data_IF_913896355170
#
_entry.id   IF_913896355170
#
_cell.length_a   1.000
_cell.length_b   1.000
_cell.length_c   1.000
_cell.angle_alpha   90.00
_cell.angle_beta   90.00
_cell.angle_gamma   90.00
#
_symmetry.space_group_name_H-M   'P 1'
#
loop_
_entity.id
_entity.type
_entity.pdbx_description
1 polymer ?
#
# COMPACT_ATOMS: atom_id res chain seq x y z
N UNK A 1 -3.81 -9.99 -25.37
CA UNK A 1 -2.27 -9.81 -24.70
C UNK A 1 -2.51 -9.75 -23.42
N UNK A 2 -1.43 -10.82 -23.35
CA UNK A 2 -0.72 -10.93 -21.75
C UNK A 2 0.38 -10.18 -21.57
N UNK A 3 -0.21 -9.15 -20.14
CA UNK A 3 1.04 -8.38 -19.46
C UNK A 3 2.23 -9.25 -19.36
N UNK A 4 2.94 -8.07 -20.06
CA UNK A 4 4.62 -8.69 -19.70
C UNK A 4 5.42 -7.45 -18.63
N UNK A 5 5.66 -8.16 -17.92
CA UNK A 5 6.31 -7.25 -16.96
C UNK A 5 6.92 -8.24 -15.92
N UNK A 6 8.13 -7.37 -15.01
CA UNK A 6 8.87 -7.68 -13.96
C UNK A 6 8.41 -7.76 -12.42
N UNK A 7 7.99 -8.87 -11.76
CA UNK A 7 7.58 -9.48 -10.64
C UNK A 7 8.57 -8.96 -9.62
N UNK A 8 8.62 -8.37 -8.41
CA UNK A 8 9.52 -8.23 -7.63
C UNK A 8 8.98 -8.86 -6.02
N UNK A 9 9.28 -9.83 -5.68
CA UNK A 9 8.62 -9.89 -4.09
C UNK A 9 9.55 -9.45 -3.27
N UNK A 10 8.92 -8.93 -2.52
CA UNK A 10 9.41 -8.19 -1.09
C UNK A 10 9.07 -8.39 0.23
N UNK A 11 10.36 -8.54 0.64
CA UNK A 11 10.14 -9.28 2.30
C UNK A 11 8.69 -8.95 2.81
N UNK A 12 8.41 -9.58 3.71
CA UNK A 12 6.88 -9.47 4.42
C UNK A 12 6.77 -8.45 5.48
N UNK A 13 6.30 -7.17 5.50
CA UNK A 13 6.11 -6.75 6.50
C UNK A 13 4.73 -6.00 6.63
N UNK A 14 4.95 -5.46 8.20
CA UNK A 14 3.34 -5.26 8.91
C UNK A 14 3.34 -3.85 8.49
N UNK A 15 4.41 -2.72 8.21
CA UNK A 15 4.55 -1.64 8.48
C UNK A 15 5.43 -1.09 7.50
N UNK A 16 5.17 0.26 7.01
CA UNK A 16 6.44 0.54 6.62
C UNK A 16 7.22 2.07 7.22
N UNK A 17 7.02 1.55 8.46
CA UNK A 17 7.98 2.05 10.20
C UNK A 17 9.01 0.79 10.41
N UNK A 18 10.10 0.93 8.95
CA UNK A 18 11.09 -0.51 9.27
C UNK A 18 11.75 -0.41 10.37
N UNK A 19 11.66 -1.62 11.24
CA UNK A 19 12.86 -1.80 12.32
C UNK A 19 13.37 -3.23 12.09
N UNK A 20 12.73 -3.47 10.94
CA UNK A 20 14.34 -4.75 10.51
C UNK A 20 14.99 -4.39 9.42
N UNK A 21 15.68 -4.78 9.02
CA UNK A 21 16.97 -4.87 7.47
C UNK A 21 15.96 -5.31 6.21
N UNK A 22 14.92 -6.22 6.49
CA UNK A 22 14.10 -6.81 5.38
C UNK A 22 12.95 -6.01 5.38
N UNK A 23 12.50 -5.37 6.31
CA UNK A 23 11.25 -4.17 6.25
C UNK A 23 11.72 -2.67 5.48
N UNK A 24 13.30 -2.72 5.96
CA UNK A 24 14.06 -1.43 5.15
C UNK A 24 13.75 -1.54 3.67
N UNK A 25 14.23 -3.01 3.55
CA UNK A 25 14.63 -3.06 1.71
C UNK A 25 13.10 -2.97 1.40
N UNK A 26 12.29 -3.93 1.73
CA UNK A 26 10.80 -3.53 1.30
C UNK A 26 10.08 -1.95 1.07
N UNK A 27 10.29 -1.08 2.06
CA UNK A 27 9.78 0.35 2.15
C UNK A 27 11.24 0.88 1.06
N UNK A 28 12.77 0.92 1.27
CA UNK A 28 13.08 1.30 0.44
C UNK A 28 12.94 1.33 -1.16
N UNK A 29 12.32 0.10 -1.81
CA UNK A 29 11.64 -0.80 -2.75
C UNK A 29 10.32 0.11 -3.15
N UNK A 30 9.44 0.32 -2.32
CA UNK A 30 8.20 1.08 -2.92
C UNK A 30 8.37 2.25 -2.58
N UNK A 31 9.52 2.97 -1.84
CA UNK A 31 9.04 4.19 -1.81
C UNK A 31 10.06 4.70 -3.01
N UNK A 32 11.85 4.08 -3.44
CA UNK A 32 12.37 4.38 -4.44
C UNK A 32 12.59 3.79 -6.20
N UNK A 33 12.13 2.83 -5.58
CA UNK A 33 12.48 1.95 -6.99
C UNK A 33 11.68 1.72 -8.07
N UNK A 34 10.38 2.92 -8.07
CA UNK A 34 9.29 3.25 -8.64
C UNK A 34 8.57 2.39 -9.29
N UNK A 35 8.01 1.09 -8.58
CA UNK A 35 7.05 0.59 -9.10
C UNK A 35 6.01 1.07 -9.42
N UNK A 36 5.46 -0.13 -11.26
CA UNK A 36 4.81 0.59 -11.80
C UNK A 36 3.05 0.46 -10.97
N UNK A 37 3.27 -0.66 -10.37
CA UNK A 37 2.44 -0.90 -9.40
C UNK A 37 2.59 -1.66 -8.36
N UNK A 38 1.81 -1.56 -7.20
CA UNK A 38 2.25 -2.38 -5.81
C UNK A 38 0.90 -2.74 -5.46
N UNK A 39 1.27 -4.83 -5.85
CA UNK A 39 0.34 -5.15 -4.98
C UNK A 39 0.83 -5.80 -3.41
N UNK A 40 -0.71 -5.69 -2.54
CA UNK A 40 -0.91 -5.77 -1.15
C UNK A 40 -1.12 -6.70 -1.01
N UNK A 41 -0.66 -7.96 -0.51
CA UNK A 41 -1.16 -8.88 -0.10
C UNK A 41 -1.98 -9.43 1.56
N UNK A 42 -3.10 -9.17 1.95
CA UNK A 42 -3.43 -9.03 2.86
C UNK A 42 -4.55 -11.22 3.18
N UNK A 43 -4.04 -11.66 4.48
CA UNK A 43 -4.67 -12.40 5.06
C UNK A 43 -6.16 -11.64 5.50
N UNK A 44 -7.04 -12.89 4.75
CA UNK A 44 -8.30 -12.70 4.87
C UNK A 44 -8.97 -12.92 6.56
N UNK A 45 -8.23 -13.34 7.08
CA UNK A 45 -8.37 -13.73 8.56
C UNK A 45 -8.02 -13.20 9.15
N UNK A 46 -7.57 -12.21 9.06
CA UNK A 46 -6.83 -10.68 10.05
C UNK A 46 -6.55 -9.51 9.46
N UNK A 47 -7.62 -9.26 8.09
CA UNK A 47 -7.51 -8.48 7.38
C UNK A 47 -7.12 -6.33 8.13
N UNK A 48 -7.97 -6.51 8.95
CA UNK A 48 -7.70 -5.48 10.27
C UNK A 48 -6.13 -4.53 10.52
N UNK A 49 -5.78 -6.10 10.25
CA UNK A 49 -4.26 -5.43 10.79
C UNK A 49 -3.54 -5.12 9.56
N UNK A 50 -3.81 -6.20 8.18
CA UNK A 50 -3.16 -5.95 7.09
C UNK A 50 -3.32 -4.78 6.83
N UNK A 51 -4.56 -3.89 6.82
CA UNK A 51 -5.19 -2.86 6.23
C UNK A 51 -4.64 -0.99 6.81
N UNK A 52 -3.80 -1.26 7.82
CA UNK A 52 -2.52 -0.64 8.38
C UNK A 52 -1.19 -0.35 7.25
N UNK A 53 -1.13 -1.30 6.68
CA UNK A 53 -0.04 -1.52 5.77
C UNK A 53 -0.23 -0.91 4.33
N UNK A 54 -1.49 -1.12 3.97
CA UNK A 54 -2.39 -0.94 2.36
C UNK A 54 -2.23 0.99 2.83
N UNK A 55 -2.90 1.03 4.17
CA UNK A 55 -3.13 2.35 3.80
C UNK A 55 -1.78 3.38 3.68
N UNK A 56 -0.79 3.12 4.51
CA UNK A 56 0.53 3.77 4.62
C UNK A 56 1.46 3.54 2.65
N UNK A 57 1.27 2.29 2.27
CA UNK A 57 1.33 2.24 0.89
C UNK A 57 0.98 3.48 -0.11
N UNK A 58 -0.48 3.08 0.61
CA UNK A 58 -1.23 4.26 -0.41
C UNK A 58 -1.26 5.66 -0.39
N UNK A 59 -0.92 5.89 0.50
CA UNK A 59 0.31 7.29 0.70
C UNK A 59 1.05 7.70 0.50
N UNK A 60 1.96 6.54 -0.04
CA UNK A 60 3.37 6.48 -1.05
C UNK A 60 3.55 6.45 -2.22
N UNK A 61 2.29 5.22 -2.63
CA UNK A 61 2.33 5.51 -4.36
C UNK A 61 0.47 5.75 -4.56
N UNK A 62 -0.11 6.00 -5.52
CA UNK A 62 -1.39 5.64 -5.94
C UNK A 62 -1.52 4.65 -6.82
N UNK A 63 -0.83 3.74 -7.07
CA UNK A 63 -1.27 2.33 -8.01
C UNK A 63 -0.93 1.27 -6.90
N UNK A 64 -2.02 1.04 -5.95
CA UNK A 64 -1.78 0.17 -5.16
C UNK A 64 -3.15 -1.22 -5.52
N UNK A 65 -2.95 -2.19 -5.92
CA UNK A 65 -3.96 -3.41 -5.53
C UNK A 65 -3.82 -4.25 -4.56
N UNK A 66 -4.99 -4.05 -4.07
CA UNK A 66 -5.78 -5.12 -2.25
C UNK A 66 -5.71 -6.31 -2.98
N UNK A 67 -4.94 -7.91 -2.75
CA UNK A 67 -4.87 -8.60 -2.79
C UNK A 67 -5.78 -9.59 -1.34
N UNK A 68 -6.53 -9.73 -1.40
CA UNK A 68 -6.87 -10.34 0.12
C UNK A 68 -7.01 -11.90 -0.47
N UNK A 69 -6.12 -12.94 0.15
CA UNK A 69 -5.88 -13.71 0.07
C UNK A 69 -6.34 -14.82 1.45
N UNK A 70 -6.07 -15.98 1.12
CA UNK A 70 -6.67 -17.16 2.32
C UNK A 70 -7.98 -16.80 2.31
N UNK A 71 -9.17 -16.52 1.63
CA UNK A 71 -10.71 -16.47 1.28
C UNK A 71 -11.25 -17.97 1.85
N UNK A 72 -10.35 -18.98 1.23
CA UNK A 72 -10.85 -20.47 1.85
C UNK A 72 -10.97 -20.56 3.44
N UNK A 73 -9.82 -19.56 4.25
CA UNK A 73 -9.42 -20.32 5.32
C UNK A 73 -10.97 -18.90 6.07
N UNK A 74 -10.78 -18.15 5.67
CA UNK A 74 -12.14 -17.24 5.86
C UNK A 74 -13.26 -17.45 6.47
N UNK A 75 -13.74 -18.37 4.80
CA UNK A 75 -14.78 -19.14 4.78
C UNK A 75 -14.94 -20.02 5.74
N UNK A 76 -14.29 -20.52 6.28
CA UNK A 76 -13.83 -21.89 6.87
C UNK A 76 -14.25 -21.22 8.42
N UNK A 77 -13.50 -20.25 8.70
CA UNK A 77 -13.44 -19.70 10.08
C UNK A 77 -14.87 -18.60 10.01
N UNK A 78 -15.73 -18.88 9.07
CA UNK A 78 -17.15 -17.76 8.89
C UNK A 78 -17.45 -16.38 8.55
N UNK A 79 -15.97 -15.93 8.57
CA UNK A 79 -15.23 -14.54 8.38
C UNK A 79 -15.99 -14.43 6.95
N UNK A 80 -17.03 -13.07 7.30
CA UNK A 80 -17.21 -12.44 5.76
C UNK A 80 -17.07 -11.57 5.38
N UNK A 81 -16.42 -10.67 4.15
CA UNK A 81 -15.87 -9.75 3.91
C UNK A 81 -16.80 -9.42 2.60
N UNK A 82 -16.94 -7.92 2.75
CA UNK A 82 -17.84 -7.06 1.65
C UNK A 82 -16.70 -6.28 0.94
N UNK A 83 -15.73 -7.08 -0.06
CA UNK A 83 -14.78 -6.12 -0.60
C UNK A 83 -15.21 -5.09 -1.75
N UNK A 84 -16.54 -5.34 -1.72
CA UNK A 84 -16.84 -4.18 -2.92
C UNK A 84 -17.28 -2.58 -2.27
N UNK A 85 -17.64 -2.91 -0.93
CA UNK A 85 -17.03 -1.72 0.25
C UNK A 85 -16.13 -1.63 0.51
N UNK A 86 -15.14 -2.72 0.55
CA UNK A 86 -13.96 -2.38 0.98
C UNK A 86 -12.94 -1.84 -0.27
N UNK A 87 -13.29 -2.11 -1.41
CA UNK A 87 -12.75 -1.14 -2.98
C UNK A 87 -13.31 -0.01 -2.73
N UNK A 88 -14.48 0.42 -2.33
CA UNK A 88 -14.75 1.73 -2.51
C UNK A 88 -14.53 2.91 -1.67
N UNK A 89 -14.43 2.51 0.13
CA UNK A 89 -13.68 3.10 1.02
C UNK A 89 -12.06 2.97 0.86
N UNK A 90 -11.31 2.54 0.26
CA UNK A 90 -10.09 2.33 -0.21
C UNK A 90 -9.88 3.50 -1.83
N UNK A 91 -11.00 3.49 -2.27
CA UNK A 91 -10.99 3.69 -3.74
C UNK A 91 -9.66 3.07 -4.70
N UNK A 92 -9.27 2.09 -4.40
CA UNK A 92 -8.35 0.94 -4.58
C UNK A 92 -8.74 -0.33 -5.08
N UNK A 93 -8.37 -1.19 -6.75
CA UNK A 93 -9.25 -2.66 -6.56
C UNK A 93 -8.71 -2.88 -5.44
N UNK A 94 -9.70 -3.81 -5.05
CA UNK A 94 -9.64 -5.36 -4.29
C UNK A 94 -10.06 -6.63 -5.10
N UNK A 95 -9.28 -7.33 -4.79
CA UNK A 95 -9.36 -8.95 -5.11
C UNK A 95 -9.08 -9.92 -4.20
N UNK A 96 -10.21 -10.86 -4.12
CA UNK A 96 -10.14 -12.01 -3.24
C UNK A 96 -9.00 -12.85 -4.16
N UNK A 97 -8.37 -14.14 -3.28
CA UNK A 97 -8.10 -14.82 -3.69
C UNK A 97 -7.66 -15.93 -2.89
N UNK A 98 -7.50 -17.20 -3.40
CA UNK A 98 -7.13 -18.43 -2.38
C UNK A 98 -5.86 -19.21 -3.37
N UNK A 99 -4.83 -18.76 -2.98
CA UNK A 99 -3.48 -18.60 -3.57
C UNK A 99 -3.38 -19.89 -3.92
N UNK A 100 -3.43 -21.10 -3.06
CA UNK A 100 -3.50 -22.24 -2.89
C UNK A 100 -4.34 -23.22 -3.70
N UNK A 101 -5.52 -22.72 -4.47
CA UNK A 101 -5.87 -23.58 -5.16
C UNK A 101 -6.19 -22.73 -6.64
N UNK A 102 -5.57 -22.15 -6.53
CA UNK A 102 -5.31 -21.08 -8.26
C UNK A 102 -6.47 -19.73 -8.13
N UNK A 103 -7.58 -19.72 -7.28
CA UNK A 103 -8.68 -19.19 -7.63
C UNK A 103 -8.35 -17.41 -7.46
N UNK A 104 -8.93 -16.36 -8.12
CA UNK A 104 -8.64 -15.29 -8.08
C UNK A 104 -7.71 -14.90 -8.64
N UNK A 105 -6.81 -15.55 -9.55
CA UNK A 105 -5.56 -15.24 -9.54
C UNK A 105 -5.21 -14.67 -11.08
N UNK A 106 -6.55 -14.77 -11.99
CA UNK A 106 -6.42 -14.36 -13.11
C UNK A 106 -7.62 -13.15 -13.27
N UNK A 107 -7.90 -12.78 -12.36
CA UNK A 107 -8.53 -11.18 -11.65
C UNK A 107 -7.64 -10.40 -11.28
N UNK A 108 -7.11 -10.79 -10.35
CA UNK A 108 -5.76 -10.22 -9.81
C UNK A 108 -4.66 -9.67 -11.01
N UNK A 109 -4.35 -11.01 -11.57
CA UNK A 109 -3.57 -10.14 -12.61
C UNK A 109 -4.47 -9.04 -13.84
N UNK A 110 -5.52 -9.09 -13.91
CA UNK A 110 -6.99 -8.44 -14.46
C UNK A 110 -6.83 -6.80 -14.01
N UNK A 111 -6.73 -7.10 -12.87
CA UNK A 111 -6.76 -5.74 -11.39
C UNK A 111 -5.12 -5.16 -11.73
N UNK A 112 -4.37 -5.78 -11.63
CA UNK A 112 -2.57 -4.99 -11.68
C UNK A 112 -3.06 -4.14 -13.38
N UNK A 113 -3.61 -5.02 -14.54
CA UNK A 113 -3.38 -4.49 -15.65
C UNK A 113 -3.96 -3.09 -16.28
N UNK A 114 -4.90 -3.55 -15.59
CA UNK A 114 -6.47 -2.26 -15.10
C UNK A 114 -5.57 -0.84 -14.62
N UNK A 115 -4.68 -1.39 -13.29
CA UNK A 115 -4.61 -0.04 -12.48
C UNK A 115 -3.13 0.56 -13.08
N UNK A 116 -2.56 -0.38 -14.33
CA UNK A 116 -1.32 0.72 -14.97
C UNK A 116 -1.67 1.56 -15.86
N UNK A 117 -3.20 1.19 -16.42
CA UNK A 117 -3.83 2.17 -17.54
C UNK A 117 -4.60 3.60 -17.22
N UNK A 118 -4.65 3.45 -16.00
CA UNK A 118 -5.36 4.65 -15.44
C UNK A 118 -4.07 5.71 -14.24
N UNK A 119 -4.30 6.87 -14.29
CA UNK A 119 -3.37 8.17 -13.62
C UNK A 119 -3.73 7.70 -12.44
N UNK A 120 -2.35 7.84 -11.59
CA UNK A 120 -2.22 7.03 -10.35
C UNK A 120 -3.11 8.02 -9.18
N UNK A 121 -4.19 7.16 -8.64
CA UNK A 121 -5.25 7.65 -7.55
C UNK A 121 -4.14 7.83 -6.16
N UNK A 122 -4.30 9.03 -5.68
CA UNK A 122 -3.61 9.49 -3.78
C UNK A 122 -4.69 9.46 -3.45
N UNK A 123 -4.74 8.40 -2.26
CA UNK A 123 -5.59 8.29 -1.41
C UNK A 123 -5.04 9.75 -0.45
N UNK A 124 -5.80 10.83 0.02
CA UNK A 124 -5.65 11.65 1.63
C UNK A 124 -6.13 10.74 2.36
N UNK A 125 -5.50 10.13 3.11
CA UNK A 125 -6.13 9.55 4.68
C UNK A 125 -6.12 10.71 5.39
N UNK A 126 -7.10 11.17 6.17
CA UNK A 126 -7.24 11.83 7.05
C UNK A 126 -6.84 11.68 8.69
N UNK A 127 -6.06 12.29 9.25
CA UNK A 127 -5.77 12.27 10.60
C UNK A 127 -6.61 12.76 11.59
N UNK A 128 -6.27 12.68 12.83
CA UNK A 128 -6.96 13.67 13.97
C UNK A 128 -6.29 14.94 13.33
N UNK A 129 -7.31 16.24 14.01
CA UNK A 129 -7.24 17.06 13.35
C UNK A 129 -5.82 18.33 13.84
N UNK A 130 -5.16 17.39 15.00
CA UNK A 130 -3.79 17.99 15.91
C UNK A 130 -2.86 17.19 14.72
N UNK A 131 -3.13 16.20 13.77
CA UNK A 131 -1.81 15.83 12.86
C UNK A 131 -1.97 16.30 12.05
N UNK A 132 -2.97 16.42 11.59
CA UNK A 132 -3.29 17.75 10.22
C UNK A 132 -2.95 19.17 10.75
N UNK A 133 -2.90 19.80 11.53
CA UNK A 133 -2.56 20.80 11.59
C UNK A 133 -0.57 20.81 11.82
N UNK A 134 -0.08 19.72 12.58
CA UNK A 134 1.15 19.34 11.98
C UNK A 134 1.82 19.37 10.54
N UNK A 135 1.28 18.15 10.15
CA UNK A 135 1.60 18.23 8.63
C UNK A 135 1.87 19.48 7.76
N UNK A 136 0.45 20.07 8.01
CA UNK A 136 0.10 21.49 7.34
C UNK A 136 1.32 22.59 7.66
N UNK A 137 1.41 22.55 8.57
CA UNK A 137 2.80 23.07 9.38
C UNK A 137 4.58 22.89 9.01
N UNK A 138 4.20 21.69 8.39
CA UNK A 138 5.83 20.82 8.09
C UNK A 138 5.99 20.75 6.63
N UNK A 139 4.76 20.57 5.94
CA UNK A 139 4.69 20.09 4.76
C UNK A 139 5.38 21.65 3.72
N UNK A 140 5.48 22.16 3.62
CA UNK A 140 6.30 23.41 3.34
C UNK A 140 7.24 23.36 2.84
N UNK A 141 8.00 23.22 4.21
CA UNK A 141 9.16 23.50 4.72
C UNK A 141 10.00 21.85 4.06
N UNK A 142 9.42 20.80 3.64
CA UNK A 142 9.75 19.47 3.52
C UNK A 142 9.48 19.78 1.57
N UNK A 143 8.37 20.05 1.14
CA UNK A 143 8.59 20.55 -0.17
C UNK A 143 10.18 21.02 -0.82
N UNK A 144 10.77 21.94 -0.10
CA UNK A 144 12.15 22.81 -0.19
C UNK A 144 13.27 21.58 -0.71
N UNK A 145 13.21 20.70 0.18
CA UNK A 145 14.15 19.76 0.45
C UNK A 145 14.23 19.25 -0.59
N UNK A 146 15.07 19.11 -2.12
CA UNK A 146 15.70 18.45 -2.79
C UNK A 146 14.92 16.80 -3.01
N UNK A 147 14.08 17.09 -4.11
CA UNK A 147 12.75 15.88 -3.91
C UNK A 147 13.80 14.36 -4.45
N UNK A 148 14.00 13.44 -3.62
CA UNK A 148 13.29 12.42 -3.44
C UNK A 148 12.02 12.12 -4.29
N UNK A 149 11.25 10.92 -4.95
CA UNK A 149 10.24 11.23 -5.60
C UNK A 149 8.89 10.98 -4.62
N UNK A 150 9.08 10.86 -3.28
CA UNK A 150 8.04 10.66 -2.72
C UNK A 150 6.89 11.85 -1.92
N UNK A 151 5.69 12.08 -1.96
CA UNK A 151 5.05 13.09 -1.07
C UNK A 151 5.65 13.76 -0.15
N UNK A 152 5.47 14.85 -0.42
CA UNK A 152 5.56 15.88 0.93
C UNK A 152 5.03 15.55 2.27
N UNK A 153 3.71 15.45 1.79
CA UNK A 153 2.66 14.89 3.14
C UNK A 153 3.02 13.78 3.84
N UNK A 154 4.02 12.56 3.10
CA UNK A 154 4.32 10.96 3.88
C UNK A 154 5.74 11.50 4.68
N UNK A 155 6.53 12.74 3.73
CA UNK A 155 7.42 12.77 4.39
C UNK A 155 7.57 13.57 5.98
N UNK A 156 6.31 14.60 5.62
CA UNK A 156 6.25 15.36 6.90
C UNK A 156 5.66 14.46 7.94
N UNK A 157 4.38 13.27 7.27
CA UNK A 157 3.93 12.52 8.42
C UNK A 157 5.16 11.53 9.31
N UNK A 158 6.27 11.16 8.89
CA UNK A 158 7.36 10.59 9.23
C UNK A 158 8.35 11.52 10.06
N UNK A 159 8.97 12.63 9.77
CA UNK A 159 9.84 13.26 10.44
C UNK A 159 9.79 13.22 12.05
N UNK A 160 8.11 13.46 12.90
CA UNK A 160 7.76 13.07 14.14
C UNK A 160 8.29 12.28 14.53
N UNK A 161 8.56 11.06 13.37
CA UNK A 161 9.01 9.23 14.19
C UNK A 161 10.50 9.46 14.32
N UNK A 162 11.06 10.57 13.89
CA UNK A 162 12.39 10.18 13.89
C UNK A 162 13.57 9.47 12.81
N UNK A 163 12.54 8.92 11.63
CA UNK A 163 12.82 8.04 10.34
C UNK A 163 13.54 9.17 9.77
N UNK A 164 15.18 9.70 10.55
CA UNK A 164 16.33 10.34 9.71
C UNK A 164 16.49 9.99 8.50
N UNK A 165 16.66 8.88 8.02
CA UNK A 165 16.80 7.88 7.16
C UNK A 165 16.21 8.29 5.61
N UNK A 166 15.10 8.66 5.61
CA UNK A 166 14.02 9.25 4.33
C UNK A 166 14.58 10.21 3.83
N UNK A 167 15.44 11.02 4.36
CA UNK A 167 16.01 12.65 4.21
C UNK A 167 17.38 12.54 3.37
N UNK A 168 17.74 11.74 2.92
CA UNK A 168 19.36 11.76 2.57
C UNK A 168 19.16 11.12 1.55
#
# INVERSE_FOLDING_TARGET
PGLTGTIVDLPGSYSLSAESADEQAARDFICFGHPDAVVVVCDATVLERNLCLVLQIMEVTGRVVVCVNLMDEAARKGIRIDLEALSRELGAPVVSTSARSGEGLKELAAAVSGSLGRPPQQMKIRYLPVIEEAVSMLEPAVERVPKGALPARWLALRMPAGEEGLVR
#
